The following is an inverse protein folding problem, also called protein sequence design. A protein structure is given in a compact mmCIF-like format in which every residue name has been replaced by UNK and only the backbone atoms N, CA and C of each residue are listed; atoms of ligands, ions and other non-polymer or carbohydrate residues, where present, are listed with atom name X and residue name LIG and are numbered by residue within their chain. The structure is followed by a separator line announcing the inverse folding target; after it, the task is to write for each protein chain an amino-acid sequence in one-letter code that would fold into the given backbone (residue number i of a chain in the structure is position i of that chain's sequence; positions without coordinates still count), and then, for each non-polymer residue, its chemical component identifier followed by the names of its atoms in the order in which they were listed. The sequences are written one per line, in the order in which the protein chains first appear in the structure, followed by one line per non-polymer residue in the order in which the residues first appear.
data_IF_921078279919
#
_entry.id   IF_921078279919
#
_cell.length_a   1.000
_cell.length_b   1.000
_cell.length_c   1.000
_cell.angle_alpha   90.00
_cell.angle_beta   90.00
_cell.angle_gamma   90.00
#
_symmetry.space_group_name_H-M   'P 1'
#
loop_
_entity.id
_entity.type
_entity.pdbx_description
1 polymer ?
#
# COMPACT_ATOMS: atom_id res chain seq x y z
N UNK A 1 1.68 12.64 4.72
CA UNK A 1 0.99 12.49 6.41
C UNK A 1 -0.14 12.40 6.57
N UNK A 2 -0.30 12.05 7.37
CA UNK A 2 -1.72 12.00 7.38
C UNK A 2 -2.40 12.89 7.95
N UNK A 3 -2.29 14.04 8.45
CA UNK A 3 -2.74 15.50 8.62
C UNK A 3 -2.67 16.19 7.17
N UNK A 4 -2.29 15.71 5.83
CA UNK A 4 -2.06 16.60 5.17
C UNK A 4 -3.58 16.61 4.17
N UNK A 5 -3.99 17.94 4.03
CA UNK A 5 -5.31 18.21 3.79
C UNK A 5 -5.55 17.71 2.36
N UNK A 6 -5.13 16.86 1.26
CA UNK A 6 -5.56 16.30 0.43
C UNK A 6 -5.96 14.64 0.83
N UNK A 7 -4.75 14.19 2.00
CA UNK A 7 -4.96 12.38 2.24
C UNK A 7 -6.61 13.05 3.11
N UNK A 8 -6.94 13.90 4.01
CA UNK A 8 -8.19 14.34 5.09
C UNK A 8 -9.41 14.35 3.93
N UNK A 9 -9.52 15.06 2.78
CA UNK A 9 -9.96 15.31 1.68
C UNK A 9 -10.50 13.57 0.79
N UNK A 10 -9.45 13.06 0.55
CA UNK A 10 -9.47 11.32 -0.08
C UNK A 10 -9.90 10.24 0.61
N UNK A 11 -9.75 10.73 1.98
CA UNK A 11 -10.26 9.51 2.83
C UNK A 11 -11.86 9.42 3.21
N UNK A 12 -12.34 10.99 2.69
CA UNK A 12 -13.78 10.77 2.34
C UNK A 12 -14.23 9.99 1.77
N UNK A 13 -13.55 9.87 0.22
CA UNK A 13 -13.72 9.39 -1.10
C UNK A 13 -13.78 7.73 -1.01
N UNK A 14 -12.87 7.30 -0.11
CA UNK A 14 -12.06 5.76 -0.19
C UNK A 14 -13.26 5.07 0.50
N UNK A 15 -13.71 3.71 0.30
CA UNK A 15 -14.76 2.51 1.51
C UNK A 15 -13.84 2.31 2.23
N UNK A 16 -12.21 2.50 2.61
CA UNK A 16 -11.24 1.91 3.99
C UNK A 16 -11.07 2.51 4.93
N UNK A 17 -11.02 2.64 6.03
CA UNK A 17 -10.81 3.39 7.04
C UNK A 17 -8.96 3.74 6.99
N UNK A 18 -9.04 5.10 7.33
CA UNK A 18 -7.50 5.42 7.57
C UNK A 18 -7.38 6.02 9.08
N UNK A 19 -6.66 5.73 9.75
CA UNK A 19 -6.20 6.26 11.44
C UNK A 19 -4.81 6.76 11.01
N UNK A 20 -4.64 7.16 12.14
CA UNK A 20 -3.10 8.63 12.76
C UNK A 20 -2.40 6.98 13.52
N UNK A 21 -1.26 6.91 12.40
CA UNK A 21 -0.35 5.87 13.11
C UNK A 21 0.81 6.94 14.12
N UNK A 22 1.49 6.13 14.32
CA UNK A 22 2.98 6.62 15.33
C UNK A 22 3.83 7.83 14.26
N UNK A 23 4.21 8.93 14.63
CA UNK A 23 4.85 9.79 14.05
C UNK A 23 3.59 10.37 12.74
N UNK A 24 2.88 10.23 12.82
CA UNK A 24 1.31 11.31 11.86
C UNK A 24 1.37 10.08 10.70
N UNK A 25 1.85 8.78 10.39
CA UNK A 25 2.01 8.11 9.13
C UNK A 25 0.53 7.51 9.04
N UNK A 26 -0.27 7.64 7.63
CA UNK A 26 -1.50 7.03 7.74
C UNK A 26 -1.74 5.76 7.92
N UNK A 27 -2.02 4.88 8.88
CA UNK A 27 -2.08 3.60 8.46
C UNK A 27 -3.20 3.05 8.20
N UNK A 28 -3.78 2.16 6.88
CA UNK A 28 -4.88 2.17 6.60
C UNK A 28 -5.48 0.36 7.40
N UNK A 29 -6.41 0.64 7.59
CA UNK A 29 -7.72 -0.28 8.25
C UNK A 29 -8.20 -1.04 7.66
N UNK A 30 -8.19 -2.55 7.82
CA UNK A 30 -9.21 -3.40 6.56
C UNK A 30 -9.62 -4.51 7.50
N UNK A 31 -11.00 -5.40 7.02
CA UNK A 31 -11.21 -5.84 7.94
C UNK A 31 -10.87 -7.46 7.14
N UNK A 32 -9.91 -8.32 7.18
CA UNK A 32 -9.32 -9.63 7.04
C UNK A 32 -10.23 -11.24 7.58
N UNK A 33 -10.71 -11.76 7.49
CA UNK A 33 -11.06 -12.93 7.83
C UNK A 33 -11.77 -12.39 9.34
N UNK A 34 -12.43 -11.77 9.43
CA UNK A 34 -13.22 -11.02 10.43
C UNK A 34 -11.83 -10.43 11.60
N UNK A 35 -11.16 -10.25 11.20
CA UNK A 35 -9.54 -9.43 11.72
C UNK A 35 -9.39 -8.50 11.39
N UNK A 36 -9.71 -7.13 12.24
CA UNK A 36 -9.06 -5.82 11.69
C UNK A 36 -7.85 -6.18 11.68
N UNK A 37 -7.05 -5.88 10.58
CA UNK A 37 -5.62 -5.74 10.16
C UNK A 37 -5.21 -4.34 9.71
N UNK A 38 -4.05 -4.04 9.98
CA UNK A 38 -3.35 -2.88 10.00
C UNK A 38 -2.41 -2.39 9.14
N UNK A 39 -2.36 -2.05 8.45
CA UNK A 39 -1.34 -1.83 7.24
C UNK A 39 -0.84 -0.41 7.06
N UNK A 40 0.58 -0.24 6.96
CA UNK A 40 1.40 0.68 6.18
C UNK A 40 0.94 1.28 5.11
N UNK A 41 0.87 2.22 4.09
CA UNK A 41 0.86 2.60 3.20
C UNK A 41 1.89 1.78 1.92
N UNK A 42 3.32 1.73 2.88
CA UNK A 42 4.41 1.33 2.54
C UNK A 42 4.57 -0.37 2.30
N UNK A 43 3.44 -1.02 3.45
CA UNK A 43 3.53 -2.39 3.26
C UNK A 43 2.47 -3.24 2.11
N UNK A 44 1.43 -2.30 1.65
CA UNK A 44 0.52 -2.33 0.80
C UNK A 44 1.16 -2.36 -0.47
N UNK A 45 1.69 -1.17 -0.63
CA UNK A 45 3.08 -0.84 -2.14
C UNK A 45 3.68 -1.94 -2.10
N UNK A 46 4.12 -2.33 -1.28
CA UNK A 46 5.23 -3.62 -1.12
C UNK A 46 4.79 -5.13 -1.57
N UNK A 47 2.87 -5.29 -1.19
CA UNK A 47 1.90 -6.38 -1.32
C UNK A 47 2.17 -6.18 -2.95
N UNK A 48 1.75 -5.25 -3.76
CA UNK A 48 1.57 -4.94 -4.98
C UNK A 48 2.73 -5.07 -5.96
N UNK A 49 4.22 -4.98 -5.02
CA UNK A 49 5.29 -5.01 -5.98
C UNK A 49 5.72 -6.81 -6.02
N UNK A 50 5.44 -6.74 -5.07
CA UNK A 50 5.34 -8.42 -5.23
C UNK A 50 4.71 -9.56 -5.81
N UNK A 51 3.35 -8.81 -6.20
CA UNK A 51 2.79 -9.38 -6.96
C UNK A 51 2.72 -9.23 -8.42
N UNK A 52 3.71 -8.13 -8.85
CA UNK A 52 4.12 -7.53 -10.07
C UNK A 52 5.47 -8.40 -10.06
N UNK A 53 6.21 -8.64 -9.44
CA UNK A 53 7.11 -9.50 -9.36
C UNK A 53 7.14 -10.96 -9.71
N UNK A 54 5.91 -11.86 -8.96
CA UNK A 54 5.61 -12.90 -9.40
C UNK A 54 5.00 -13.00 -10.64
N UNK A 55 4.14 -12.17 -11.13
CA UNK A 55 3.56 -12.34 -13.07
C UNK A 55 5.12 -11.75 -13.98
N UNK A 56 5.79 -11.05 -12.82
CA UNK A 56 6.96 -11.30 -14.50
C UNK A 56 7.97 -12.40 -14.02
N UNK A 57 8.30 -13.40 -12.92
CA UNK A 57 8.79 -14.18 -12.98
C UNK A 57 8.11 -15.68 -13.72
N UNK A 58 6.59 -15.77 -13.40
CA UNK A 58 5.67 -16.40 -13.86
C UNK A 58 5.99 -16.24 -15.91
N UNK A 59 6.08 -15.16 -16.09
CA UNK A 59 6.20 -15.03 -17.44
C UNK A 59 7.13 -15.54 -18.37
N UNK A 60 8.57 -14.58 -17.45
CA UNK A 60 9.90 -14.69 -17.50
C UNK A 60 10.45 -16.13 -17.12
N UNK A 61 9.97 -17.16 -16.59
CA UNK A 61 10.27 -17.97 -15.81
C UNK A 61 11.72 -18.37 -14.77
N UNK A 62 11.54 -16.91 -14.67
CA UNK A 62 13.17 -17.07 -13.96
C UNK A 62 12.99 -16.02 -13.25
N UNK A 63 13.68 -16.00 -11.83
CA UNK A 63 13.42 -15.04 -10.58
C UNK A 63 14.18 -13.39 -10.98
N UNK A 64 13.47 -12.50 -10.71
CA UNK A 64 13.32 -11.17 -11.23
C UNK A 64 14.15 -10.23 -9.87
N UNK A 65 15.32 -10.04 -9.88
CA UNK A 65 16.01 -9.16 -8.74
C UNK A 65 15.97 -7.77 -8.74
N UNK A 66 16.26 -7.42 -10.51
CA UNK A 66 16.36 -6.02 -10.78
C UNK A 66 15.58 -5.46 -11.07
N UNK A 67 14.67 -4.26 -10.62
CA UNK A 67 13.52 -3.42 -10.86
C UNK A 67 13.62 -1.66 -10.73
N UNK A 68 13.28 -1.45 -11.90
CA UNK A 68 13.19 0.32 -12.40
C UNK A 68 11.66 0.49 -11.60
N UNK A 69 11.54 1.28 -10.50
CA UNK A 69 10.07 1.79 -10.24
C UNK A 69 10.07 3.13 -10.57
N UNK A 70 8.60 3.67 -11.24
CA UNK A 70 8.83 5.10 -11.84
C UNK A 70 7.70 5.81 -10.59
N UNK A 71 8.18 6.80 -10.14
CA UNK A 71 7.24 7.95 -9.06
C UNK A 71 7.46 9.06 -10.09
N UNK A 72 5.83 9.84 -9.40
CA UNK A 72 5.61 11.17 -10.13
C UNK A 72 6.65 11.88 -9.70
N UNK A 73 7.35 12.76 -10.50
CA UNK A 73 8.05 14.19 -10.22
C UNK A 73 7.58 14.95 -8.81
#
# INVERSE_FOLDING_TARGET
RFSDASVQSDMKLWPFKVIAGPADKPIIVVSYKNEEKQFTAEEISSMVLVKMREIAEAYLGSTVKDVVVTVPA
#
